data_IF_485853485797
#
_entry.id   IF_485853485797
#
_cell.length_a   1.000
_cell.length_b   1.000
_cell.length_c   1.000
_cell.angle_alpha   90.00
_cell.angle_beta   90.00
_cell.angle_gamma   90.00
#
_symmetry.space_group_name_H-M   'P 1'
#
loop_
_entity.id
_entity.type
_entity.pdbx_description
1 polymer ?
#
# COMPACT_ATOMS: atom_id res chain seq x y z
N UNK A 1 -23.41 -1.22 -3.40
CA UNK A 1 -21.79 -1.38 -2.60
C UNK A 1 -21.49 -0.24 -2.72
N UNK A 2 -21.04 0.08 -1.90
CA UNK A 2 -19.82 1.44 -1.51
C UNK A 2 -18.61 1.56 -2.28
N UNK A 3 -18.34 2.21 -3.26
CA UNK A 3 -17.71 2.66 -3.69
C UNK A 3 -16.18 2.80 -2.83
N UNK A 4 -15.21 1.76 -2.99
CA UNK A 4 -13.59 2.29 -2.21
C UNK A 4 -13.29 3.77 -2.22
N UNK A 5 -12.49 4.33 -1.37
CA UNK A 5 -11.97 5.51 -1.04
C UNK A 5 -10.62 5.49 -1.54
N UNK A 6 -10.19 4.32 -1.37
CA UNK A 6 -8.21 3.70 -1.90
C UNK A 6 -9.07 1.92 -2.19
N UNK A 7 -8.62 1.78 -3.85
CA UNK A 7 -8.09 0.51 -4.17
C UNK A 7 -6.42 0.57 -4.95
N UNK A 8 -5.93 -0.63 -4.33
CA UNK A 8 -4.67 -1.04 -5.12
C UNK A 8 -5.04 -2.50 -5.58
N UNK A 9 -5.03 -2.83 -7.13
CA UNK A 9 -4.83 -4.15 -7.88
C UNK A 9 -3.12 -3.89 -8.21
N UNK A 10 -3.00 -5.41 -7.92
CA UNK A 10 -1.50 -5.82 -8.29
C UNK A 10 0.08 -4.80 -8.43
N UNK A 11 -0.46 -4.53 -7.14
CA UNK A 11 0.76 -3.55 -6.93
C UNK A 11 2.05 -4.12 -6.52
N UNK A 12 2.91 -3.46 -7.76
CA UNK A 12 4.51 -4.23 -7.41
C UNK A 12 5.49 -3.40 -7.69
N UNK A 13 6.23 -3.14 -6.23
CA UNK A 13 6.98 -1.57 -6.53
C UNK A 13 8.83 -1.91 -5.51
N UNK A 14 9.50 -1.86 -6.56
CA UNK A 14 11.03 -1.62 -5.71
C UNK A 14 11.69 -0.62 -6.42
N UNK A 15 12.60 0.10 -5.23
CA UNK A 15 13.48 1.16 -5.74
C UNK A 15 14.45 0.92 -6.56
N UNK A 16 15.22 1.49 -7.72
CA UNK A 16 15.88 1.19 -8.25
C UNK A 16 16.92 0.03 -7.85
N UNK A 17 17.07 -0.72 -8.09
CA UNK A 17 18.75 -1.29 -8.06
C UNK A 17 18.37 -2.21 -6.66
N UNK A 18 17.02 -2.42 -5.90
CA UNK A 18 17.18 -2.86 -4.96
C UNK A 18 15.61 -4.67 -5.30
N UNK A 19 16.07 -5.47 -4.02
CA UNK A 19 14.74 -6.22 -3.99
C UNK A 19 13.25 -5.82 -4.21
N UNK A 20 12.27 -6.47 -4.32
CA UNK A 20 10.90 -6.21 -4.12
C UNK A 20 10.66 -5.47 -3.13
N UNK A 21 9.76 -4.38 -2.74
CA UNK A 21 9.98 -3.93 -1.73
C UNK A 21 8.32 -4.15 -1.35
N UNK A 22 7.60 -3.61 -1.97
CA UNK A 22 5.22 -3.63 -2.22
C UNK A 22 5.45 -4.88 -2.64
N UNK A 23 4.86 -6.11 -2.20
CA UNK A 23 4.13 -7.13 -3.11
C UNK A 23 2.71 -6.89 -2.62
N UNK A 24 1.79 -6.33 -3.25
CA UNK A 24 0.07 -6.02 -2.59
C UNK A 24 -0.84 -6.75 -4.17
N UNK A 25 -1.44 -7.81 -4.10
CA UNK A 25 -2.49 -7.81 -5.05
C UNK A 25 -3.59 -7.83 -5.20
N UNK A 26 -3.92 -6.98 -3.66
CA UNK A 26 -5.30 -6.36 -3.47
C UNK A 26 -5.23 -5.56 -2.29
N UNK A 27 -5.92 -4.37 -2.74
CA UNK A 27 -6.04 -3.76 -0.96
C UNK A 27 -7.26 -3.27 -0.93
N UNK A 28 -7.84 -2.41 -0.33
CA UNK A 28 -9.59 -2.03 -0.68
C UNK A 28 -9.56 -1.18 0.97
N UNK A 29 -9.60 -0.06 0.51
CA UNK A 29 -9.98 0.66 2.47
C UNK A 29 -11.54 1.90 1.99
N UNK A 30 -12.54 1.75 2.86
CA UNK A 30 -13.96 2.20 2.48
C UNK A 30 -13.69 3.75 3.19
N UNK A 31 -14.57 4.51 2.79
CA UNK A 31 -14.47 6.19 2.76
C UNK A 31 -14.97 5.89 5.09
N UNK A 32 -14.06 6.18 5.61
CA UNK A 32 -14.92 6.43 7.18
C UNK A 32 -14.04 5.42 7.42
N UNK A 33 -13.16 4.36 6.96
CA UNK A 33 -12.73 3.96 7.53
C UNK A 33 -11.34 4.24 8.23
N UNK A 34 -10.42 3.64 9.50
CA UNK A 34 -9.39 3.86 9.85
C UNK A 34 -8.59 2.50 9.87
N UNK A 35 -7.22 2.43 8.51
CA UNK A 35 -6.11 2.05 8.82
C UNK A 35 -4.70 1.90 9.73
N UNK A 36 -4.61 1.23 10.54
CA UNK A 36 -3.95 0.85 10.90
C UNK A 36 -2.09 -0.17 10.49
N UNK A 37 -1.16 0.53 9.71
CA UNK A 37 -0.25 0.07 8.81
C UNK A 37 0.90 -0.10 9.34
N UNK A 38 0.91 -1.41 10.21
CA UNK A 38 2.25 -1.81 11.45
C UNK A 38 3.22 -2.59 10.59
N UNK A 39 4.06 -2.59 10.75
CA UNK A 39 5.27 -3.52 10.27
C UNK A 39 6.89 -3.05 10.67
N UNK A 40 8.25 -3.50 10.78
CA UNK A 40 9.32 -3.27 10.77
C UNK A 40 9.98 -2.15 10.21
N UNK A 41 10.80 -1.63 10.95
CA UNK A 41 11.54 -0.08 9.72
C UNK A 41 12.42 -1.43 8.54
N UNK A 42 12.06 -0.53 7.51
CA UNK A 42 12.37 -0.93 6.28
C UNK A 42 11.64 -1.97 5.52
N UNK A 43 9.81 -1.90 5.96
CA UNK A 43 9.00 -2.47 5.44
C UNK A 43 8.54 -2.18 4.14
N UNK A 44 8.83 -0.94 3.74
CA UNK A 44 7.59 -0.39 2.80
C UNK A 44 6.75 0.75 3.08
N UNK A 45 6.54 0.95 4.53
CA UNK A 45 5.22 1.62 5.03
C UNK A 45 5.43 3.25 4.60
N UNK A 46 6.63 4.13 4.47
CA UNK A 46 6.50 5.37 4.43
C UNK A 46 6.35 5.05 2.45
N UNK A 47 6.87 4.01 1.97
CA UNK A 47 7.06 4.01 0.27
C UNK A 47 5.06 3.63 -0.23
N UNK A 48 4.61 3.11 0.32
CA UNK A 48 3.14 2.83 0.45
C UNK A 48 2.51 3.77 0.49
N UNK A 49 2.55 4.88 1.21
CA UNK A 49 2.14 5.89 1.63
C UNK A 49 2.55 6.92 0.96
N UNK A 50 3.69 7.07 0.21
CA UNK A 50 3.94 7.92 -0.38
C UNK A 50 3.13 7.58 -1.90
N UNK A 51 3.14 6.09 -2.29
CA UNK A 51 2.56 5.98 -3.89
C UNK A 51 0.88 6.18 -4.01
N UNK A 52 0.22 6.39 -2.45
CA UNK A 52 -1.09 6.75 -2.33
C UNK A 52 -1.15 8.20 -2.94
N UNK A 53 -0.32 9.17 -2.33
CA UNK A 53 -0.45 10.57 -2.22
C UNK A 53 -0.44 11.10 -1.05
#
# INVERSE_FOLDING_TARGET
MTEPLIELANLDFAWPGQAQLLDIPTFTLARGETLFLKGPSGSGKTTLLGLLG
#
